data_IF_742124744395
#
_entry.id   IF_742124744395
#
_cell.length_a   1.000
_cell.length_b   1.000
_cell.length_c   1.000
_cell.angle_alpha   90.00
_cell.angle_beta   90.00
_cell.angle_gamma   90.00
#
_symmetry.space_group_name_H-M   'P 1'
#
loop_
_entity.id
_entity.type
_entity.pdbx_description
1 polymer ?
#
# COMPACT_ATOMS: atom_id res chain seq x y z
N UNK A 1 5.50 -16.03 -34.85
CA UNK A 1 6.00 -16.68 -33.37
C UNK A 1 6.79 -16.22 -32.68
N UNK A 2 6.46 -15.40 -31.24
CA UNK A 2 7.33 -14.53 -30.22
C UNK A 2 6.96 -13.37 -30.41
N UNK A 3 6.52 -13.33 -29.08
CA UNK A 3 6.17 -11.91 -28.53
C UNK A 3 7.20 -11.66 -28.10
N UNK A 4 7.99 -11.08 -28.57
CA UNK A 4 9.13 -9.85 -27.44
C UNK A 4 8.55 -8.60 -26.54
N UNK A 5 8.04 -9.10 -25.63
CA UNK A 5 7.41 -8.26 -24.40
C UNK A 5 8.50 -7.97 -23.82
N UNK A 6 9.60 -6.71 -23.93
CA UNK A 6 10.53 -5.90 -23.51
C UNK A 6 10.22 -5.65 -22.36
N UNK A 7 9.88 -6.16 -21.24
CA UNK A 7 9.67 -5.30 -19.97
C UNK A 7 10.90 -4.65 -19.61
N UNK A 8 10.93 -3.51 -19.72
CA UNK A 8 12.20 -2.47 -19.65
C UNK A 8 12.82 -2.65 -18.57
N UNK A 9 14.05 -2.63 -18.85
CA UNK A 9 15.04 -2.26 -17.03
C UNK A 9 14.79 -1.41 -16.03
N UNK A 10 14.84 -1.65 -15.18
CA UNK A 10 15.01 -0.55 -14.20
C UNK A 10 15.35 -0.98 -13.07
N UNK A 11 16.09 -1.36 -11.93
CA UNK A 11 16.50 -2.11 -11.09
C UNK A 11 16.08 -1.28 -9.83
N UNK A 12 15.05 -1.33 -9.12
CA UNK A 12 14.43 -1.01 -7.96
C UNK A 12 14.52 -2.47 -7.05
N UNK A 13 15.47 -2.59 -6.15
CA UNK A 13 15.15 -3.60 -5.34
C UNK A 13 14.07 -3.68 -4.37
N UNK A 14 13.18 -4.18 -4.61
CA UNK A 14 12.19 -3.66 -3.45
C UNK A 14 12.25 -3.24 -2.20
N UNK A 15 11.99 -2.66 -1.68
CA UNK A 15 12.85 -2.73 0.13
C UNK A 15 12.18 -3.63 0.91
N UNK A 16 12.52 -3.86 2.09
CA UNK A 16 12.29 -5.07 2.50
C UNK A 16 10.73 -4.92 2.75
N UNK A 17 10.44 -6.34 2.83
CA UNK A 17 9.31 -5.84 2.55
C UNK A 17 8.39 -6.25 4.43
N UNK A 18 7.55 -5.43 4.28
CA UNK A 18 6.66 -5.54 5.78
C UNK A 18 6.15 -6.91 6.38
N UNK A 19 6.58 -7.20 7.14
CA UNK A 19 5.54 -8.57 7.44
C UNK A 19 3.80 -8.84 7.84
N UNK A 20 3.60 -7.01 7.71
CA UNK A 20 2.07 -6.80 7.50
C UNK A 20 2.07 -6.00 6.69
N UNK A 21 0.68 -6.02 5.31
CA UNK A 21 0.37 -5.90 4.93
C UNK A 21 -0.99 -4.99 4.76
N UNK A 22 -1.37 -4.29 3.74
CA UNK A 22 -2.43 -3.16 3.99
C UNK A 22 -3.41 -4.01 2.46
N UNK A 23 -2.71 -4.55 1.69
CA UNK A 23 -4.03 -5.06 0.71
C UNK A 23 -3.70 -4.61 -0.43
N UNK A 24 -2.84 -3.03 -0.85
CA UNK A 24 -2.96 -2.31 -1.71
C UNK A 24 -1.98 -2.24 -2.76
N UNK A 25 -1.96 -2.09 -4.45
CA UNK A 25 -0.70 -2.09 -5.00
C UNK A 25 -0.83 -0.55 -5.10
N UNK A 26 0.73 0.20 -4.68
CA UNK A 26 0.77 1.50 -5.22
C UNK A 26 0.77 1.47 -6.72
N UNK A 27 0.27 3.21 -7.34
CA UNK A 27 0.11 3.70 -8.30
C UNK A 27 1.85 3.82 -8.52
N UNK A 28 2.40 3.40 -9.39
CA UNK A 28 3.55 3.87 -9.72
C UNK A 28 3.24 4.66 -11.37
N UNK A 29 2.43 4.97 -12.04
CA UNK A 29 2.01 5.73 -12.87
C UNK A 29 1.23 7.04 -12.46
N UNK A 30 2.77 7.61 -12.30
CA UNK A 30 2.23 9.20 -11.68
C UNK A 30 3.67 9.66 -10.97
N UNK A 31 4.00 10.89 -11.87
CA UNK A 31 5.11 11.55 -10.85
C UNK A 31 4.98 11.92 -9.74
N UNK A 32 6.06 11.69 -8.71
CA UNK A 32 6.07 12.73 -7.76
C UNK A 32 5.06 13.25 -6.93
N UNK A 33 3.84 13.00 -6.36
CA UNK A 33 2.77 13.27 -6.25
C UNK A 33 2.57 13.01 -4.33
N UNK A 34 2.12 14.24 -3.79
CA UNK A 34 2.20 14.03 -2.43
C UNK A 34 1.06 12.61 -1.60
N UNK A 35 1.76 11.97 -1.04
CA UNK A 35 1.17 10.86 -1.11
C UNK A 35 1.44 9.18 -1.12
N UNK A 36 0.63 8.67 -0.64
CA UNK A 36 0.92 7.10 -1.41
C UNK A 36 -0.32 6.96 -2.16
N UNK A 37 -0.15 6.88 -3.42
CA UNK A 37 -1.53 6.83 -4.46
C UNK A 37 -2.06 5.36 -4.52
N UNK A 38 -2.92 4.82 -4.12
CA UNK A 38 -3.24 3.04 -4.23
C UNK A 38 -3.96 3.26 -5.97
N UNK A 39 -3.20 2.24 -6.83
CA UNK A 39 -3.76 2.09 -7.67
C UNK A 39 -4.75 0.85 -7.95
N UNK A 40 -4.81 0.22 -7.16
CA UNK A 40 -5.54 -1.16 -6.47
C UNK A 40 -5.59 -1.27 -5.56
N UNK A 41 -7.22 -1.57 -4.98
CA UNK A 41 -7.36 -2.67 -3.69
C UNK A 41 -7.34 -3.74 -3.94
N UNK A 42 -6.45 -4.70 -3.28
CA UNK A 42 -6.64 -5.92 -3.55
C UNK A 42 -7.92 -6.44 -2.72
N UNK A 43 -8.83 -7.05 -3.61
CA UNK A 43 -10.05 -7.72 -3.21
C UNK A 43 -9.55 -8.45 -2.64
N UNK A 44 -10.77 -8.66 -1.29
CA UNK A 44 -10.22 -9.60 0.23
C UNK A 44 -9.22 -9.25 1.23
N UNK A 45 -8.36 -8.09 0.64
CA UNK A 45 -7.50 -7.87 1.08
C UNK A 45 -8.06 -6.95 2.51
N UNK A 46 -7.14 -6.66 3.51
CA UNK A 46 -7.71 -5.76 4.76
C UNK A 46 -8.04 -4.00 4.48
N UNK A 47 -7.58 -3.73 3.27
CA UNK A 47 -7.80 -2.23 3.38
C UNK A 47 -9.05 -2.49 2.11
N UNK A 48 -9.92 -3.34 1.63
CA UNK A 48 -10.91 -3.52 0.88
C UNK A 48 -11.72 -3.63 2.08
N UNK A 49 -11.58 -4.51 3.08
CA UNK A 49 -12.47 -4.74 4.57
C UNK A 49 -12.69 -3.69 5.14
N UNK A 50 -11.63 -2.71 5.10
CA UNK A 50 -11.87 -1.61 5.92
C UNK A 50 -12.63 -0.27 5.10
N UNK A 51 -12.97 -0.84 3.77
CA UNK A 51 -14.05 -0.16 2.67
C UNK A 51 -12.60 1.53 2.17
N UNK A 52 -11.12 0.99 1.88
CA UNK A 52 -10.64 1.54 1.08
C UNK A 52 -10.92 1.45 -0.66
N UNK A 53 -10.43 2.20 -1.16
CA UNK A 53 -10.99 1.79 -3.01
C UNK A 53 -9.69 2.26 -3.54
N UNK A 54 -9.59 1.87 -4.82
CA UNK A 54 -9.44 2.23 -5.69
C UNK A 54 -9.26 4.10 -5.56
N UNK A 55 -8.15 4.53 -5.96
CA UNK A 55 -7.19 6.15 -6.27
C UNK A 55 -7.65 6.70 -5.40
N UNK A 56 -7.76 6.34 -4.06
CA UNK A 56 -7.54 6.57 -2.57
C UNK A 56 -5.84 6.90 -2.46
N UNK A 57 -5.67 8.15 -1.72
CA UNK A 57 -4.19 8.56 -1.51
C UNK A 57 -3.70 8.36 -0.06
N UNK A 58 -3.41 7.72 0.49
CA UNK A 58 -2.94 7.74 1.87
C UNK A 58 -2.05 8.80 2.22
N UNK A 59 -2.38 9.52 3.50
CA UNK A 59 -1.70 10.38 3.44
C UNK A 59 -1.54 10.37 5.67
N UNK A 60 -1.77 9.61 6.28
CA UNK A 60 -1.44 9.39 7.64
C UNK A 60 -1.51 7.71 7.67
N UNK A 61 -1.27 7.30 8.21
CA UNK A 61 -1.37 5.64 8.98
C UNK A 61 -0.86 5.75 10.53
N UNK A 62 -1.74 5.42 11.19
CA UNK A 62 -1.71 5.25 12.89
C UNK A 62 -0.77 6.80 13.61
N UNK A 63 -1.40 7.96 12.83
CA UNK A 63 -0.88 9.29 12.79
C UNK A 63 0.18 9.89 12.21
N UNK A 64 0.64 8.93 12.09
CA UNK A 64 2.37 9.01 11.17
C UNK A 64 1.72 9.72 9.59
N UNK A 65 2.24 10.73 9.61
CA UNK A 65 2.21 11.27 7.95
C UNK A 65 2.83 10.29 7.02
N UNK A 66 2.08 10.29 5.86
CA UNK A 66 3.00 9.46 4.68
C UNK A 66 2.98 10.65 3.17
N UNK A 67 3.97 10.51 3.40
CA UNK A 67 4.46 11.73 2.11
C UNK A 67 4.78 11.08 0.91
N UNK A 68 5.14 9.94 0.75
CA UNK A 68 5.84 9.00 -0.23
C UNK A 68 5.47 7.35 0.07
N UNK A 69 6.13 6.60 -0.82
CA UNK A 69 6.28 5.20 -0.99
C UNK A 69 7.09 4.43 0.41
N UNK A 70 8.12 5.56 0.66
CA UNK A 70 9.24 5.47 1.53
C UNK A 70 8.48 5.61 2.69
N UNK A 71 7.90 6.90 3.29
CA UNK A 71 7.09 6.79 4.64
C UNK A 71 5.99 5.60 4.68
N UNK A 72 5.40 5.15 3.95
CA UNK A 72 4.60 4.29 4.02
C UNK A 72 5.40 2.83 3.97
N UNK A 73 6.17 2.66 3.66
CA UNK A 73 7.00 1.62 3.99
C UNK A 73 7.44 1.40 5.44
N UNK A 74 8.21 2.36 5.68
CA UNK A 74 8.68 2.62 7.12
C UNK A 74 7.74 2.50 8.41
N UNK A 75 6.57 3.52 7.56
CA UNK A 75 5.37 3.01 9.17
C UNK A 75 4.94 1.99 8.90
N UNK A 76 4.85 0.93 8.33
CA UNK A 76 4.39 -0.41 8.25
C UNK A 76 4.80 -1.65 8.71
N UNK A 77 6.85 -1.11 8.81
CA UNK A 77 7.47 -2.01 9.69
C UNK A 77 7.28 -1.94 10.81
N UNK A 78 6.89 -0.40 11.34
CA UNK A 78 6.55 -0.40 12.77
C UNK A 78 5.54 -0.91 13.55
N UNK A 79 4.66 -1.27 12.77
CA UNK A 79 3.44 -1.84 12.67
C UNK A 79 3.04 -3.68 12.54
N UNK A 80 2.88 -4.17 13.50
CA UNK A 80 2.56 -5.92 13.27
C UNK A 80 1.45 -6.18 12.40
N UNK A 81 1.45 -7.28 12.20
CA UNK A 81 0.23 -8.33 11.65
C UNK A 81 -0.95 -8.40 12.62
N UNK A 82 -1.99 -8.00 12.55
CA UNK A 82 -3.39 -8.37 13.18
C UNK A 82 -3.50 -6.93 13.96
N UNK A 83 -3.14 -6.00 13.86
CA UNK A 83 -3.02 -4.90 14.62
C UNK A 83 -3.86 -3.67 13.78
N UNK A 84 -4.89 -3.37 14.20
CA UNK A 84 -5.31 -2.68 13.88
C UNK A 84 -5.25 -0.65 13.37
N UNK A 85 -4.80 -0.27 12.70
CA UNK A 85 -4.47 0.90 12.42
C UNK A 85 -5.44 2.05 12.11
N UNK A 86 -5.05 3.07 12.48
CA UNK A 86 -6.41 3.98 11.32
C UNK A 86 -5.58 4.66 10.49
N UNK A 87 -6.02 4.66 9.39
CA UNK A 87 -5.44 5.12 8.67
C UNK A 87 -6.51 6.45 7.20
N UNK A 88 -5.25 7.52 7.40
CA UNK A 88 -6.22 8.54 6.42
C UNK A 88 -6.22 8.79 4.66
N UNK A 89 -7.16 8.67 4.41
CA UNK A 89 -6.68 8.80 3.10
C UNK A 89 -7.68 9.91 2.45
N UNK A 90 -6.81 10.40 1.39
CA UNK A 90 -7.76 11.46 0.39
C UNK A 90 -8.68 10.87 -0.52
N UNK A 91 -9.88 10.97 -0.59
CA UNK A 91 -10.87 10.38 -1.80
C UNK A 91 -11.44 11.59 -2.38
N UNK A 92 -11.42 12.15 -3.60
CA UNK A 92 -11.86 12.92 -4.45
C UNK A 92 -11.36 14.46 -3.66
N UNK A 93 -10.62 14.64 -3.09
CA UNK A 93 -10.19 15.93 -2.18
C UNK A 93 -10.27 16.21 -0.70
N UNK A 94 -10.99 15.06 -0.26
CA UNK A 94 -11.44 14.84 1.23
C UNK A 94 -11.10 13.91 1.76
N UNK A 95 -10.85 14.32 3.10
CA UNK A 95 -9.94 13.06 4.12
C UNK A 95 -11.29 12.10 4.88
N UNK A 96 -11.00 10.88 4.50
CA UNK A 96 -11.46 9.84 4.90
C UNK A 96 -10.34 9.09 6.12
N UNK A 97 -11.12 8.78 7.03
CA UNK A 97 -10.44 7.98 8.29
C UNK A 97 -10.98 6.40 7.82
N UNK A 98 -10.25 5.72 8.06
CA UNK A 98 -10.72 4.33 7.90
C UNK A 98 -9.55 3.76 9.19
N UNK A 99 -10.15 2.72 9.62
CA UNK A 99 -9.79 1.14 10.33
C UNK A 99 -9.55 0.23 9.96
N UNK A 100 -8.26 0.06 9.17
CA UNK A 100 -7.19 -0.81 8.50
C UNK A 100 -6.58 -1.91 9.79
N UNK A 101 -7.45 -3.39 9.75
CA UNK A 101 -6.48 -4.24 10.65
C UNK A 101 -5.47 -4.93 9.83
N UNK A 102 -4.27 -4.77 10.09
CA UNK A 102 -3.05 -5.41 9.23
C UNK A 102 -3.28 -6.65 8.70
N UNK A 103 -2.69 -7.55 7.54
CA UNK A 103 -2.78 -8.93 7.70
C UNK A 103 -1.28 -9.49 7.34
N UNK A 104 -1.58 -10.24 8.06
CA UNK A 104 0.48 -10.77 7.98
C UNK A 104 0.73 -11.03 6.65
N UNK A 105 1.79 -10.60 6.09
CA UNK A 105 2.11 -10.96 4.45
C UNK A 105 2.83 -12.44 4.87
N UNK A 106 1.48 -13.35 4.53
CA UNK A 106 2.22 -14.51 4.49
C UNK A 106 2.70 -14.38 2.76
N UNK A 107 3.99 -14.91 3.34
CA UNK A 107 5.22 -15.35 2.23
C UNK A 107 4.35 -16.77 2.33
N UNK A 108 4.16 -17.08 0.72
CA UNK A 108 3.71 -18.47 0.70
C UNK A 108 5.08 -19.34 1.43
N UNK A 109 5.04 -19.99 2.70
CA UNK A 109 5.77 -21.05 2.91
C UNK A 109 5.58 -21.80 1.92
N UNK A 110 6.78 -21.72 1.16
CA UNK A 110 6.57 -23.53 0.15
C UNK A 110 6.68 -24.71 0.97
N UNK A 111 6.15 -25.31 1.34
CA UNK A 111 6.85 -26.55 1.83
C UNK A 111 7.32 -27.75 1.05
#
# INVERSE_FOLDING_TARGET
PGRDAAAGDGEDQPPPMPRARLGVAPSYAGEGGEGFAIEYVIEDGPAAKAGMKDSDVIVSIGGKPIKDIYSYMEAMTTFKPGQEVEVVVLRGGEKVKLKVTLEETRRPQRE
#
